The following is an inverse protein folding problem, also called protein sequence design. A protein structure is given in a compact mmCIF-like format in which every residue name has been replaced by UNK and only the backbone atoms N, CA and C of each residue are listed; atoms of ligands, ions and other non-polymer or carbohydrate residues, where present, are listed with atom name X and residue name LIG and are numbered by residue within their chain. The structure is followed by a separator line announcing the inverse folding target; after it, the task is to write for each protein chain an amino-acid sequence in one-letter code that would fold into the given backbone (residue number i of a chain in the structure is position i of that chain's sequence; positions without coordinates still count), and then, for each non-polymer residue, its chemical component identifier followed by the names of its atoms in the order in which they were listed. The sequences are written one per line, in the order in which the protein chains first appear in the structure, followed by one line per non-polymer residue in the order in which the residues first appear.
data_IF_603648649898
#
_entry.id   IF_603648649898
#
_cell.length_a   1.000
_cell.length_b   1.000
_cell.length_c   1.000
_cell.angle_alpha   90.00
_cell.angle_beta   90.00
_cell.angle_gamma   90.00
#
_symmetry.space_group_name_H-M   'P 1'
#
loop_
_entity.id
_entity.type
_entity.pdbx_description
1 polymer ?
#
# COMPACT_ATOMS: atom_id res chain seq x y z
N UNK A 1 -3.72 17.82 -3.32
CA UNK A 1 -2.09 18.24 -3.95
C UNK A 1 -1.51 16.92 -4.72
N UNK A 2 -1.20 15.86 -4.04
CA UNK A 2 -1.10 14.42 -4.47
C UNK A 2 -1.50 13.88 -6.13
N UNK A 3 -2.81 14.10 -5.78
CA UNK A 3 -4.23 13.66 -7.03
C UNK A 3 -4.07 14.69 -8.22
N UNK A 4 -3.74 15.36 -8.08
CA UNK A 4 -2.96 16.40 -9.02
C UNK A 4 -1.86 16.35 -9.92
N UNK A 5 -0.80 16.29 -9.00
CA UNK A 5 0.93 15.34 -9.64
C UNK A 5 0.36 14.32 -10.63
N UNK A 6 -0.60 13.30 -10.41
CA UNK A 6 -0.64 12.50 -10.87
C UNK A 6 -1.59 12.40 -12.18
N UNK A 7 -2.66 13.39 -11.86
CA UNK A 7 -3.62 13.99 -12.91
C UNK A 7 -2.99 14.33 -13.92
N UNK A 8 -2.14 15.57 -13.91
CA UNK A 8 -1.37 16.68 -14.78
C UNK A 8 -0.23 15.64 -15.66
N UNK A 9 0.08 14.27 -15.52
CA UNK A 9 0.96 13.86 -16.47
C UNK A 9 2.11 14.65 -16.59
N UNK A 10 2.49 15.30 -15.96
CA UNK A 10 3.61 15.94 -16.21
C UNK A 10 5.16 15.31 -15.98
N UNK A 11 5.06 14.43 -14.96
CA UNK A 11 6.20 13.19 -14.82
C UNK A 11 5.96 12.25 -15.16
N UNK A 12 5.27 11.99 -16.27
CA UNK A 12 5.21 10.65 -17.29
C UNK A 12 6.29 10.49 -18.00
N UNK A 13 6.98 9.40 -18.64
CA UNK A 13 7.40 9.52 -19.53
C UNK A 13 7.92 8.14 -20.20
N UNK A 14 8.07 7.18 -21.45
CA UNK A 14 8.22 6.27 -22.20
C UNK A 14 8.77 4.53 -21.31
N UNK A 15 9.44 5.39 -20.08
CA UNK A 15 10.22 4.06 -19.42
C UNK A 15 9.68 4.31 -17.57
N UNK A 16 8.51 5.13 -17.45
CA UNK A 16 8.36 5.87 -15.97
C UNK A 16 6.85 6.17 -16.32
N UNK A 17 5.98 5.57 -15.50
CA UNK A 17 4.50 6.58 -14.68
C UNK A 17 4.75 6.72 -13.15
N UNK A 18 4.04 7.87 -13.16
CA UNK A 18 3.69 8.27 -11.44
C UNK A 18 2.42 7.54 -11.20
N UNK A 19 1.99 7.10 -10.01
CA UNK A 19 0.95 6.22 -9.83
C UNK A 19 0.72 6.47 -8.03
N UNK A 20 -0.31 7.47 -7.96
CA UNK A 20 -0.58 7.30 -6.75
C UNK A 20 -1.13 6.41 -5.48
N UNK A 21 -0.56 5.95 -4.98
CA UNK A 21 -1.46 5.07 -4.06
C UNK A 21 -1.94 5.56 -2.91
N UNK A 22 -3.14 6.17 -2.68
CA UNK A 22 -3.48 6.34 -0.88
C UNK A 22 -3.88 5.20 -0.32
N UNK A 23 -3.31 4.20 0.20
CA UNK A 23 -3.44 2.87 0.79
C UNK A 23 -3.10 3.10 2.59
N UNK A 24 -3.02 4.27 2.60
CA UNK A 24 -3.20 5.19 4.14
C UNK A 24 -4.00 5.69 4.21
N UNK A 25 -4.50 6.56 3.64
CA UNK A 25 -5.58 7.20 3.57
C UNK A 25 -6.71 6.65 5.29
N UNK A 26 -7.17 5.51 4.74
CA UNK A 26 -8.09 5.23 6.29
C UNK A 26 -7.40 4.68 7.29
N UNK A 27 -5.99 4.94 7.99
CA UNK A 27 -5.17 4.49 8.88
C UNK A 27 -5.24 5.84 10.20
N UNK A 28 -6.78 5.98 10.60
CA UNK A 28 -6.70 6.57 11.76
C UNK A 28 -6.75 6.72 12.88
N UNK A 29 -6.63 5.92 13.41
CA UNK A 29 -6.67 4.80 14.73
C UNK A 29 -5.00 4.24 14.68
N UNK A 30 -4.67 4.04 15.94
CA UNK A 30 -3.68 3.04 16.14
C UNK A 30 -3.41 1.48 15.66
N UNK A 31 -2.66 0.85 15.53
CA UNK A 31 -2.65 -0.52 14.71
C UNK A 31 -3.09 -2.14 15.94
N UNK A 32 -3.82 -1.98 15.98
CA UNK A 32 -4.90 -3.23 16.71
C UNK A 32 -4.18 -4.64 16.83
N UNK A 33 -4.08 -5.05 17.85
CA UNK A 33 -3.59 -6.56 17.84
C UNK A 33 -4.91 -7.27 18.15
N UNK A 34 -4.96 -8.79 17.90
CA UNK A 34 -6.02 -9.59 17.68
C UNK A 34 -7.05 -9.44 19.11
N UNK A 35 -6.33 -8.99 20.35
CA UNK A 35 -7.40 -8.36 21.31
C UNK A 35 -7.90 -7.15 21.84
N UNK A 36 -7.63 -6.76 20.37
CA UNK A 36 -8.19 -5.09 20.43
C UNK A 36 -7.35 -3.97 21.36
N UNK A 37 -6.15 -4.60 21.63
CA UNK A 37 -5.19 -3.51 22.16
C UNK A 37 -4.42 -2.86 21.06
N UNK A 38 -3.78 -1.78 21.62
CA UNK A 38 -2.58 -1.29 20.70
C UNK A 38 -1.89 -1.85 20.71
N UNK A 39 -1.10 -2.62 19.33
CA UNK A 39 0.32 -3.22 18.86
C UNK A 39 1.55 -2.50 18.94
N UNK A 40 1.78 -2.28 20.18
CA UNK A 40 3.36 -1.88 20.79
C UNK A 40 4.01 -2.26 19.86
N UNK A 41 4.29 -3.77 19.39
CA UNK A 41 5.36 -4.29 18.80
C UNK A 41 5.33 -3.43 16.90
N UNK A 42 4.06 -2.83 16.51
CA UNK A 42 3.96 -2.69 15.76
C UNK A 42 4.69 -1.33 15.22
N UNK A 43 4.92 -0.44 16.41
CA UNK A 43 5.49 0.78 16.35
C UNK A 43 7.14 0.66 17.26
N UNK A 44 7.89 1.73 16.47
CA UNK A 44 9.12 1.80 17.09
C UNK A 44 9.21 2.43 19.11
N UNK A 45 10.12 2.28 19.19
CA UNK A 45 10.62 2.85 20.82
C UNK A 45 9.75 3.76 20.74
N UNK A 46 9.66 5.22 20.54
CA UNK A 46 8.81 6.73 20.30
C UNK A 46 7.60 6.16 19.58
N UNK A 47 7.07 5.00 19.47
CA UNK A 47 5.63 4.76 19.31
C UNK A 47 4.99 5.44 18.47
N UNK A 48 5.47 6.34 17.29
CA UNK A 48 5.25 6.95 16.09
C UNK A 48 5.79 6.28 14.94
N UNK A 49 7.11 5.92 14.76
CA UNK A 49 7.61 5.51 13.68
C UNK A 49 7.26 4.02 14.01
N UNK A 50 7.49 3.18 12.40
CA UNK A 50 6.75 2.10 12.20
C UNK A 50 8.28 1.27 12.61
N UNK A 51 7.68 0.02 13.58
CA UNK A 51 9.23 -1.03 13.97
C UNK A 51 9.23 -1.43 12.65
N UNK A 52 10.05 -2.21 12.87
CA UNK A 52 10.85 -3.63 11.57
C UNK A 52 9.10 -3.68 11.18
N UNK A 53 8.63 -4.56 12.27
CA UNK A 53 7.43 -5.21 11.57
C UNK A 53 6.37 -4.42 11.24
N UNK A 54 5.92 -3.56 11.80
CA UNK A 54 5.22 -2.85 10.69
C UNK A 54 5.75 -2.52 9.75
N UNK A 55 6.99 -1.94 9.57
CA UNK A 55 7.42 -2.01 7.92
C UNK A 55 6.97 -3.02 7.37
N UNK A 56 7.08 -4.11 7.86
CA UNK A 56 7.00 -5.48 7.17
C UNK A 56 5.50 -5.70 6.84
N UNK A 57 4.58 -5.42 7.85
CA UNK A 57 3.19 -5.64 7.07
C UNK A 57 3.09 -4.21 6.34
N UNK A 58 3.39 -2.76 6.15
CA UNK A 58 3.13 -2.25 4.94
C UNK A 58 3.27 -2.36 3.57
N UNK A 59 4.42 -2.71 3.49
CA UNK A 59 5.18 -2.94 2.49
C UNK A 59 4.27 -4.61 2.04
N UNK A 60 4.41 -5.41 2.81
CA UNK A 60 3.33 -6.46 2.35
C UNK A 60 2.02 -6.22 1.38
N UNK A 61 1.49 -4.95 2.24
CA UNK A 61 0.63 -4.08 1.73
C UNK A 61 0.43 -3.64 0.56
N UNK A 62 1.67 -3.06 0.65
CA UNK A 62 2.10 -2.23 -0.73
C UNK A 62 1.61 -3.13 -1.57
N UNK A 63 2.78 -3.96 -1.51
CA UNK A 63 3.09 -5.08 -3.13
C UNK A 63 1.57 -5.76 -3.80
N UNK A 64 0.75 -6.33 -2.27
CA UNK A 64 -0.63 -6.75 -2.87
C UNK A 64 -1.26 -5.56 -3.87
N UNK A 65 -0.86 -4.49 -3.34
CA UNK A 65 -1.93 -3.14 -4.09
C UNK A 65 -1.67 -2.91 -5.45
N UNK A 66 -0.37 -3.25 -5.54
CA UNK A 66 -0.16 -3.00 -6.87
C UNK A 66 -0.74 -3.72 -8.01
N UNK A 67 -1.59 -5.34 -7.74
CA UNK A 67 -1.91 -5.95 -8.59
C UNK A 67 -3.78 -5.61 -8.21
N UNK A 68 -3.83 -4.60 -7.97
CA UNK A 68 -5.31 -4.25 -7.60
C UNK A 68 -5.89 -3.86 -9.05
N UNK A 69 -6.87 -3.91 -9.52
CA UNK A 69 -7.28 -3.73 -11.02
C UNK A 69 -7.42 -1.78 -10.96
N UNK A 70 -7.48 -1.55 -12.35
CA UNK A 70 -7.25 0.06 -11.87
C UNK A 70 -8.62 0.72 -11.84
N UNK A 71 -8.59 1.48 -10.97
CA UNK A 71 -9.77 2.38 -10.49
C UNK A 71 -9.97 1.22 -9.29
N UNK A 72 -9.63 0.32 -8.94
CA UNK A 72 -10.11 -0.19 -7.22
C UNK A 72 -9.45 0.03 -6.19
N UNK A 73 -7.73 0.63 -6.93
CA UNK A 73 -6.24 0.90 -6.10
C UNK A 73 -6.84 1.84 -4.58
N UNK A 74 -7.17 0.81 -3.73
CA UNK A 74 -6.58 1.95 -2.44
C UNK A 74 -7.70 1.98 -1.67
N UNK A 75 -9.29 0.92 -1.39
CA UNK A 75 -10.20 0.87 -0.58
C UNK A 75 -9.85 -0.02 0.96
N UNK A 76 -9.31 0.41 1.94
CA UNK A 76 -9.54 0.23 3.16
C UNK A 76 -8.74 -1.24 3.53
N UNK A 77 -7.40 -0.64 3.76
CA UNK A 77 -6.25 -2.03 4.02
C UNK A 77 -6.63 -2.09 5.96
N UNK A 78 -6.87 -2.97 6.30
CA UNK A 78 -6.81 -3.71 7.30
C UNK A 78 -5.13 -4.39 7.71
N UNK A 79 -4.19 -3.29 8.14
CA UNK A 79 -2.87 -3.32 9.08
C UNK A 79 -3.10 -4.55 10.65
N UNK A 80 -3.85 -3.91 10.69
CA UNK A 80 -4.35 -5.31 12.03
C UNK A 80 -4.37 -6.64 11.37
N UNK A 81 -4.73 -6.99 10.10
CA UNK A 81 -5.29 -8.36 9.89
C UNK A 81 -3.52 -9.25 9.69
N UNK A 82 -2.81 -9.52 10.44
CA UNK A 82 -1.35 -10.44 10.32
C UNK A 82 -1.26 -11.73 9.57
N UNK A 83 -2.68 -11.95 8.76
CA UNK A 83 -2.70 -13.22 8.13
C UNK A 83 -2.46 -12.82 6.93
N UNK A 84 -2.60 -12.12 6.16
CA UNK A 84 -2.04 -11.54 5.00
C UNK A 84 -0.52 -11.69 4.29
N UNK A 85 -0.72 -12.41 3.34
CA UNK A 85 0.50 -13.25 2.90
C UNK A 85 0.78 -12.24 1.43
N UNK A 86 1.90 -12.79 1.10
CA UNK A 86 3.19 -11.83 -0.18
C UNK A 86 2.22 -12.52 -1.56
N UNK A 87 1.45 -11.66 -2.06
CA UNK A 87 1.12 -12.24 -3.22
C UNK A 87 2.09 -12.35 -4.35
N UNK A 88 1.93 -13.63 -5.25
CA UNK A 88 2.44 -14.13 -6.14
C UNK A 88 2.12 -14.00 -7.11
N UNK A 89 2.37 -12.83 -7.99
CA UNK A 89 2.08 -12.27 -9.63
C UNK A 89 1.96 -13.42 -10.54
N UNK A 90 1.02 -13.64 -11.72
CA UNK A 90 0.72 -14.88 -12.28
C UNK A 90 1.11 -13.50 -13.91
N UNK A 91 1.94 -14.33 -14.43
CA UNK A 91 2.00 -14.01 -15.73
C UNK A 91 0.76 -12.76 -16.49
N UNK A 92 -0.43 -13.32 -15.95
CA UNK A 92 -1.45 -12.13 -16.64
C UNK A 92 -1.28 -10.65 -15.58
N UNK A 93 -1.28 -11.13 -14.52
CA UNK A 93 -1.39 -9.57 -13.82
C UNK A 93 0.24 -8.65 -13.70
N UNK A 94 0.94 -9.21 -14.54
CA UNK A 94 2.27 -8.50 -14.76
C UNK A 94 1.96 -7.23 -15.76
N UNK A 95 0.86 -7.92 -16.89
CA UNK A 95 0.60 -7.03 -17.84
C UNK A 95 -0.31 -5.83 -17.22
N UNK A 96 -1.42 -5.92 -16.70
CA UNK A 96 -1.87 -4.85 -15.87
C UNK A 96 -0.93 -3.70 -15.49
N UNK A 97 0.17 -4.41 -15.02
CA UNK A 97 0.84 -2.99 -14.49
C UNK A 97 1.44 -2.72 -15.48
N UNK A 98 1.83 -2.63 -16.50
CA UNK A 98 2.59 -2.47 -18.01
C UNK A 98 1.36 -1.85 -18.75
N UNK A 99 0.02 -1.26 -18.25
CA UNK A 99 -0.77 -1.15 -19.40
C UNK A 99 -1.23 0.11 -18.86
N UNK A 100 -1.04 0.87 -17.69
CA UNK A 100 -0.92 2.03 -17.25
C UNK A 100 1.06 2.82 -17.97
N UNK A 101 1.42 2.39 -18.35
CA UNK A 101 2.64 2.92 -19.54
C UNK A 101 2.16 3.10 -20.23
N UNK A 102 0.94 2.99 -21.34
CA UNK A 102 0.89 3.32 -22.69
C UNK A 102 -0.21 4.01 -22.79
#
# INVERSE_FOLDING_TARGET
MLEKIQYERKFESNGFAVVLKMFTNNVLDVIRNKFDETDNAFYAEDLFHLSKYGNSVFAIHLWNSLFDPVGHKGFGVNFSDTSVTLKCPSKVSFHILFEFQK
#
